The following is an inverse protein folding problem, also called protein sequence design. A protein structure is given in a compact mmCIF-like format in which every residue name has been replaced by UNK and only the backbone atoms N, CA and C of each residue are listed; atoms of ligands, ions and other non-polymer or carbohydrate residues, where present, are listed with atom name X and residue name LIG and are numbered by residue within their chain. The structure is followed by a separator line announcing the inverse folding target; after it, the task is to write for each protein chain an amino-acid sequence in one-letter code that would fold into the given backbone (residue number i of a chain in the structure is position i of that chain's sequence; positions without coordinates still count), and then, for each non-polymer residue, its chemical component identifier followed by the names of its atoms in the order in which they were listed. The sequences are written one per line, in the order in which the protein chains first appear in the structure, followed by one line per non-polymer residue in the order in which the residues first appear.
data_IF_103938382394
#
_entry.id   IF_103938382394
#
_cell.length_a   1.000
_cell.length_b   1.000
_cell.length_c   1.000
_cell.angle_alpha   90.00
_cell.angle_beta   90.00
_cell.angle_gamma   90.00
#
_symmetry.space_group_name_H-M   'P 1'
#
loop_
_entity.id
_entity.type
_entity.pdbx_description
1 polymer ?
#
# COMPACT_ATOMS: atom_id res chain seq x y z
N UNK A 1 16.24 -0.49 -27.75
CA UNK A 1 15.45 0.59 -27.31
C UNK A 1 13.51 0.26 -27.26
N UNK A 2 13.61 -0.50 -25.91
CA UNK A 2 12.51 -0.91 -25.81
C UNK A 2 12.42 -1.12 -24.35
N UNK A 3 12.48 0.01 -23.56
CA UNK A 3 11.96 -0.36 -21.74
C UNK A 3 11.57 1.38 -21.67
N UNK A 4 10.29 1.10 -22.30
CA UNK A 4 9.43 2.30 -21.75
C UNK A 4 7.87 2.03 -21.69
N UNK A 5 7.63 0.78 -21.62
CA UNK A 5 6.21 0.67 -21.70
C UNK A 5 5.52 -0.17 -20.27
N UNK A 6 6.72 -0.19 -18.99
CA UNK A 6 6.00 -0.60 -17.57
C UNK A 6 5.64 0.38 -17.07
N UNK A 7 6.18 1.39 -16.88
CA UNK A 7 5.88 2.60 -16.56
C UNK A 7 4.24 2.84 -16.30
N UNK A 8 3.76 2.84 -17.98
CA UNK A 8 2.12 2.95 -18.28
C UNK A 8 0.89 2.11 -17.34
N UNK A 9 1.77 0.93 -16.97
CA UNK A 9 0.99 -0.08 -15.98
C UNK A 9 0.22 0.26 -14.24
N UNK A 10 1.60 1.49 -13.98
CA UNK A 10 1.67 1.95 -12.84
C UNK A 10 0.54 3.04 -12.29
N UNK A 11 0.04 3.62 -13.78
CA UNK A 11 -1.07 4.40 -14.14
C UNK A 11 -2.43 3.61 -13.60
N UNK A 12 -2.78 2.42 -13.34
CA UNK A 12 -3.83 1.63 -12.57
C UNK A 12 -3.66 1.69 -11.58
N UNK A 13 -2.92 2.08 -10.54
CA UNK A 13 -3.06 2.46 -9.20
C UNK A 13 -3.92 3.79 -9.53
N UNK A 14 -3.33 4.55 -10.07
CA UNK A 14 -3.76 6.11 -10.13
C UNK A 14 -5.46 6.12 -11.03
N UNK A 15 -5.38 4.87 -11.68
CA UNK A 15 -7.21 4.50 -12.38
C UNK A 15 -7.59 4.26 -10.98
N UNK A 16 -7.48 3.60 -10.04
CA UNK A 16 -8.02 3.45 -8.93
C UNK A 16 -8.87 4.70 -7.98
N UNK A 17 -7.72 5.82 -7.89
CA UNK A 17 -8.42 7.31 -7.86
C UNK A 17 -9.28 7.84 -9.26
N UNK A 18 -9.05 6.83 -10.38
CA UNK A 18 -9.99 7.32 -11.35
C UNK A 18 -11.57 6.18 -11.22
N UNK A 19 -11.48 5.70 -10.20
CA UNK A 19 -12.98 5.46 -10.32
C UNK A 19 -13.96 6.76 -9.83
N UNK A 20 -13.69 7.77 -9.74
CA UNK A 20 -14.13 9.07 -9.96
C UNK A 20 -14.27 9.40 -11.38
N UNK A 21 -14.60 8.15 -12.59
CA UNK A 21 -15.14 8.33 -13.66
C UNK A 21 -16.31 7.19 -13.71
N UNK A 22 -16.56 6.63 -12.97
CA UNK A 22 -17.64 5.68 -12.79
C UNK A 22 -19.02 6.12 -11.85
N UNK A 23 -18.48 6.89 -11.14
CA UNK A 23 -19.16 8.40 -10.30
C UNK A 23 -19.47 9.44 -10.47
N UNK A 24 -19.38 9.97 -11.41
CA UNK A 24 -19.27 10.85 -12.41
C UNK A 24 -21.27 10.94 -12.35
N UNK A 25 -21.93 10.21 -12.73
CA UNK A 25 -23.36 9.90 -12.78
C UNK A 25 -24.19 9.64 -11.66
N UNK A 26 -23.55 9.48 -10.03
CA UNK A 26 -24.60 9.37 -9.04
C UNK A 26 -24.14 10.19 -8.03
N UNK A 27 -24.70 11.70 -8.40
CA UNK A 27 -25.01 13.06 -7.09
C UNK A 27 -23.32 13.11 -6.06
N UNK A 28 -23.37 14.72 -6.40
CA UNK A 28 -22.34 15.77 -6.48
C UNK A 28 -22.25 16.17 -4.87
N UNK A 29 -23.30 15.14 -3.34
CA UNK A 29 -23.41 15.20 -2.39
C UNK A 29 -22.91 14.43 -1.44
N UNK A 30 -21.86 13.92 -1.57
CA UNK A 30 -21.22 12.73 -0.59
C UNK A 30 -19.52 13.21 -0.59
N UNK A 31 -19.02 14.59 -1.37
CA UNK A 31 -17.66 14.85 -1.23
C UNK A 31 -17.72 15.12 -0.01
N UNK A 32 -16.88 14.96 0.94
CA UNK A 32 -16.24 15.50 2.48
C UNK A 32 -16.80 15.15 3.15
N UNK A 33 -16.86 13.86 3.79
CA UNK A 33 -16.82 13.29 4.81
C UNK A 33 -15.17 13.27 5.11
N UNK A 34 -14.76 13.97 6.36
CA UNK A 34 -13.20 14.01 6.67
C UNK A 34 -13.11 12.19 6.76
N UNK A 35 -12.28 11.73 6.00
CA UNK A 35 -11.21 10.65 5.82
C UNK A 35 -10.85 10.78 7.40
N UNK A 36 -11.77 9.43 8.00
CA UNK A 36 -11.40 9.66 9.96
C UNK A 36 -9.83 9.48 10.16
N UNK A 37 -9.05 10.43 10.87
CA UNK A 37 -7.87 10.38 11.03
C UNK A 37 -6.99 9.29 11.12
N UNK A 38 -7.61 7.84 11.15
CA UNK A 38 -6.67 6.45 11.83
C UNK A 38 -7.14 5.90 10.55
N UNK A 39 -7.46 5.98 9.30
CA UNK A 39 -7.67 4.73 8.15
C UNK A 39 -5.75 4.67 8.14
N UNK A 40 -5.48 5.92 7.62
CA UNK A 40 -3.70 5.62 7.43
C UNK A 40 -3.01 4.69 8.40
N UNK A 41 -3.25 5.03 9.84
CA UNK A 41 -2.73 4.54 10.52
C UNK A 41 -2.75 2.90 10.81
N UNK A 42 -3.93 2.93 10.88
CA UNK A 42 -4.45 1.47 10.70
C UNK A 42 -4.27 0.37 8.98
N UNK A 43 -3.63 1.64 8.24
CA UNK A 43 -3.55 0.72 6.86
C UNK A 43 -2.06 0.37 7.03
N UNK A 44 -1.27 1.67 7.71
CA UNK A 44 0.35 1.13 7.62
C UNK A 44 0.37 0.04 8.67
N UNK A 45 -0.31 -0.69 9.69
CA UNK A 45 -0.37 -1.48 10.72
C UNK A 45 -0.43 -2.90 9.60
N UNK A 46 -1.73 -3.00 8.92
CA UNK A 46 -1.97 -3.77 7.62
C UNK A 46 -0.32 -4.10 6.74
N UNK A 47 -0.25 -3.07 6.68
CA UNK A 47 1.24 -3.30 5.31
C UNK A 47 2.35 -3.67 5.99
N UNK A 48 2.69 -3.18 7.39
CA UNK A 48 3.95 -4.29 7.96
C UNK A 48 3.20 -5.48 8.43
N UNK A 49 2.28 -5.96 8.42
CA UNK A 49 2.14 -7.55 8.42
C UNK A 49 2.65 -8.14 7.80
N UNK A 50 2.33 -7.74 6.13
CA UNK A 50 2.30 -8.23 4.99
C UNK A 50 4.22 -7.91 5.38
N UNK A 51 4.65 -6.85 5.36
CA UNK A 51 5.94 -7.08 5.13
C UNK A 51 6.72 -8.16 6.30
N UNK A 52 6.01 -8.37 7.57
CA UNK A 52 6.38 -9.69 8.43
C UNK A 52 6.12 -10.93 7.68
N UNK A 53 4.90 -11.40 7.04
CA UNK A 53 4.86 -12.31 6.24
C UNK A 53 5.68 -12.24 5.24
N UNK A 54 5.90 -11.68 4.19
CA UNK A 54 6.69 -11.55 3.18
C UNK A 54 8.68 -12.06 4.06
N UNK A 55 8.78 -11.30 5.26
CA UNK A 55 10.18 -12.56 5.92
C UNK A 55 9.85 -13.55 6.09
N UNK A 56 8.47 -13.80 6.85
CA UNK A 56 8.57 -15.62 7.39
C UNK A 56 8.39 -15.95 6.04
N UNK A 57 7.99 -15.69 4.93
CA UNK A 57 7.56 -16.79 3.66
C UNK A 57 9.10 -16.90 3.22
N UNK A 58 9.94 -16.07 3.33
CA UNK A 58 11.56 -15.78 3.17
C UNK A 58 12.33 -16.77 3.92
N UNK A 59 12.40 -16.93 5.34
CA UNK A 59 12.63 -17.72 5.89
C UNK A 59 12.32 -19.09 6.11
N UNK A 60 11.49 -19.11 5.76
CA UNK A 60 10.07 -20.74 5.51
C UNK A 60 10.85 -21.53 4.33
N UNK A 61 11.18 -20.67 3.27
CA UNK A 61 11.59 -21.13 2.04
C UNK A 61 10.16 -21.17 1.32
N UNK A 62 9.06 -20.49 1.72
CA UNK A 62 7.68 -20.60 0.86
C UNK A 62 7.68 -19.87 -0.31
N UNK A 63 8.84 -18.27 -0.20
CA UNK A 63 9.33 -17.31 -1.49
C UNK A 63 10.43 -18.05 -1.67
N UNK A 64 10.70 -17.50 -3.30
CA UNK A 64 12.32 -18.35 -3.45
C UNK A 64 12.94 -17.01 -3.81
N UNK A 65 14.18 -16.32 -3.53
CA UNK A 65 14.64 -15.44 -4.27
C UNK A 65 15.72 -15.63 -5.56
N UNK A 66 15.57 -14.94 -6.18
CA UNK A 66 16.64 -14.53 -7.71
C UNK A 66 17.77 -15.79 -7.73
N UNK A 67 18.64 -15.23 -6.56
CA UNK A 67 20.17 -15.96 -5.96
C UNK A 67 19.54 -16.03 -4.12
N UNK A 68 20.33 -17.06 -3.54
CA UNK A 68 19.90 -17.08 -2.23
C UNK A 68 20.92 -16.73 -1.57
N UNK A 69 21.56 -16.40 -2.28
CA UNK A 69 22.95 -15.67 -1.45
C UNK A 69 22.54 -14.12 -0.73
N UNK A 70 21.56 -13.55 -1.65
CA UNK A 70 21.31 -12.82 -1.12
C UNK A 70 20.04 -12.10 -0.05
N UNK A 71 19.71 -13.75 0.15
CA UNK A 71 18.69 -13.50 1.01
C UNK A 71 18.99 -12.65 2.37
N UNK A 72 20.27 -12.29 3.30
CA UNK A 72 20.19 -11.48 4.27
C UNK A 72 20.24 -10.14 4.07
N UNK A 73 20.64 -9.34 2.52
CA UNK A 73 20.61 -8.07 1.84
C UNK A 73 19.05 -8.40 1.72
N UNK A 74 18.00 -9.13 1.17
CA UNK A 74 16.48 -9.28 0.83
C UNK A 74 15.72 -8.63 2.65
N UNK A 75 16.44 -9.57 3.55
CA UNK A 75 15.91 -9.53 4.49
C UNK A 75 16.18 -7.90 5.07
N UNK A 76 17.39 -6.98 5.25
CA UNK A 76 17.72 -5.96 5.55
C UNK A 76 17.09 -4.85 5.42
N UNK A 77 16.74 -4.81 3.65
CA UNK A 77 16.14 -3.97 3.05
C UNK A 77 14.74 -4.21 3.26
N UNK A 78 13.90 -5.17 3.47
CA UNK A 78 12.45 -5.16 4.07
C UNK A 78 12.25 -4.74 5.87
N UNK A 79 13.38 -4.52 6.16
CA UNK A 79 13.62 -4.48 7.82
C UNK A 79 13.18 -2.56 7.50
N UNK A 80 14.37 -2.25 6.59
CA UNK A 80 13.85 -0.11 6.33
C UNK A 80 13.01 -0.47 6.32
N UNK A 81 12.26 -1.05 5.02
CA UNK A 81 11.08 -0.72 4.15
C UNK A 81 9.77 -0.08 5.54
N UNK A 82 10.05 -1.22 6.67
CA UNK A 82 9.10 -1.45 8.05
C UNK A 82 9.05 0.17 8.90
N UNK A 83 10.80 0.27 8.85
CA UNK A 83 11.40 0.93 9.68
C UNK A 83 10.86 2.77 8.98
N UNK A 84 11.17 2.97 7.90
CA UNK A 84 10.39 3.71 6.71
C UNK A 84 8.60 3.97 6.93
N UNK A 85 7.90 3.01 7.12
CA UNK A 85 6.84 3.11 7.18
C UNK A 85 5.94 3.16 8.72
N UNK A 86 6.93 2.87 9.66
CA UNK A 86 6.69 3.60 10.77
C UNK A 86 7.13 4.92 11.03
N UNK A 87 8.09 5.61 10.24
CA UNK A 87 8.32 6.79 10.15
C UNK A 87 7.21 7.77 9.28
N UNK A 88 6.96 7.20 8.38
CA UNK A 88 5.33 7.91 7.68
C UNK A 88 4.39 8.20 8.53
N UNK A 89 4.12 6.87 9.58
CA UNK A 89 2.91 6.92 10.47
C UNK A 89 3.00 7.94 11.28
N UNK A 90 4.10 7.70 12.27
CA UNK A 90 4.58 8.82 13.12
C UNK A 90 4.57 9.96 12.87
N UNK A 91 5.17 10.78 11.66
CA UNK A 91 5.35 12.24 11.54
C UNK A 91 4.10 12.83 10.75
N UNK A 92 3.04 11.80 10.32
CA UNK A 92 1.85 12.12 9.48
C UNK A 92 0.60 12.10 10.55
N UNK A 93 0.65 11.33 11.80
CA UNK A 93 -0.84 11.22 13.00
C UNK A 93 -1.29 12.18 13.12
N UNK A 94 -0.27 13.89 13.33
CA UNK A 94 -0.53 14.93 13.74
C UNK A 94 -0.93 16.03 12.32
N UNK A 95 -0.64 15.25 10.97
CA UNK A 95 -0.46 15.94 9.78
C UNK A 95 -1.93 16.39 9.50
N UNK A 96 -3.14 15.39 9.57
CA UNK A 96 -4.31 15.20 9.17
C UNK A 96 -4.72 15.95 7.60
N UNK A 97 -3.61 15.51 7.05
CA UNK A 97 -3.58 16.10 5.41
C UNK A 97 -3.42 14.21 4.69
N UNK A 98 -4.57 13.94 3.68
CA UNK A 98 -4.37 12.71 3.10
C UNK A 98 -3.49 12.94 1.95
N UNK A 99 -3.31 14.04 1.66
CA UNK A 99 -2.01 14.16 0.21
C UNK A 99 -0.81 13.98 0.81
N UNK A 100 -0.65 14.20 1.88
CA UNK A 100 0.85 13.89 2.50
C UNK A 100 0.99 12.35 2.71
N UNK A 101 -0.19 11.99 3.25
CA UNK A 101 -0.08 10.34 3.35
C UNK A 101 -0.31 9.53 2.20
N UNK A 102 -0.72 9.79 1.12
CA UNK A 102 -0.71 9.46 -0.14
C UNK A 102 0.60 9.32 -0.76
N UNK A 103 1.09 10.58 -0.89
CA UNK A 103 2.17 10.59 -1.65
C UNK A 103 3.32 9.48 -0.71
N UNK A 104 3.75 9.82 0.35
CA UNK A 104 4.39 9.44 1.45
C UNK A 104 4.16 7.50 0.64
N UNK A 105 3.13 7.05 1.12
CA UNK A 105 2.64 5.73 0.88
C UNK A 105 3.11 5.38 -0.58
N UNK A 106 2.67 6.27 -1.20
CA UNK A 106 2.99 5.98 -3.18
C UNK A 106 4.68 5.65 -3.11
N UNK A 107 5.11 6.63 -2.90
CA UNK A 107 6.68 6.31 -2.73
C UNK A 107 7.12 4.88 -1.97
N UNK A 108 6.58 4.90 -0.98
CA UNK A 108 6.72 3.78 -0.10
C UNK A 108 6.73 2.29 -0.63
N UNK A 109 5.56 1.81 -1.11
CA UNK A 109 5.13 1.19 -2.79
C UNK A 109 6.14 0.90 -3.79
N UNK A 110 6.24 2.15 -4.23
CA UNK A 110 7.29 1.89 -5.39
C UNK A 110 8.50 1.07 -4.70
N UNK A 111 8.99 1.64 -3.72
CA UNK A 111 10.60 0.82 -3.16
C UNK A 111 10.14 -0.24 -2.95
N UNK A 112 8.76 -0.72 -2.10
CA UNK A 112 8.60 -2.50 -1.89
C UNK A 112 8.72 -3.13 -3.39
N UNK A 113 7.64 -2.37 -4.19
CA UNK A 113 7.69 -3.40 -5.39
C UNK A 113 8.68 -3.36 -6.22
N UNK A 114 9.99 -2.34 -6.21
CA UNK A 114 11.29 -2.64 -7.06
C UNK A 114 11.92 -3.46 -5.80
N UNK A 115 11.92 -3.55 -4.74
CA UNK A 115 12.54 -4.72 -3.67
C UNK A 115 12.00 -5.60 -3.82
N UNK A 116 10.76 -6.16 -4.13
CA UNK A 116 10.64 -7.77 -4.81
C UNK A 116 10.77 -7.97 -6.12
N UNK A 117 10.91 -7.02 -6.84
CA UNK A 117 11.64 -6.91 -8.41
C UNK A 117 13.04 -7.36 -8.53
N UNK A 118 13.64 -7.16 -7.64
CA UNK A 118 15.00 -7.06 -7.40
C UNK A 118 15.37 -8.36 -7.18
N UNK A 119 14.43 -8.96 -6.17
CA UNK A 119 15.24 -9.80 -5.20
C UNK A 119 13.96 -11.22 -5.52
N UNK A 120 12.83 -11.51 -6.14
CA UNK A 120 11.88 -12.40 -5.92
C UNK A 120 11.57 -13.31 -7.31
N UNK A 121 11.80 -14.58 -7.09
CA UNK A 121 11.37 -15.31 -8.07
C UNK A 121 9.76 -15.38 -8.38
N UNK A 122 9.28 -15.04 -9.70
CA UNK A 122 7.86 -14.72 -9.68
C UNK A 122 7.35 -13.36 -9.27
N UNK A 123 7.85 -12.21 -8.65
CA UNK A 123 8.22 -11.34 -8.37
C UNK A 123 6.85 -10.51 -8.77
N UNK A 124 6.35 -10.30 -10.24
CA UNK A 124 5.07 -10.26 -10.87
C UNK A 124 3.93 -10.42 -10.37
N UNK A 125 3.80 -11.63 -9.80
CA UNK A 125 2.76 -12.49 -9.97
C UNK A 125 2.54 -12.07 -7.66
N UNK A 126 3.46 -12.14 -6.90
CA UNK A 126 3.42 -11.12 -5.63
C UNK A 126 3.45 -9.73 -5.68
N UNK A 127 3.80 -9.41 -6.25
CA UNK A 127 3.40 -7.50 -6.69
C UNK A 127 1.96 -7.05 -7.08
N UNK A 128 1.12 -8.05 -8.05
CA UNK A 128 -0.15 -7.91 -8.25
C UNK A 128 -0.85 -8.76 -7.18
N UNK A 129 -0.46 -9.95 -6.40
CA UNK A 129 -1.40 -10.06 -5.38
C UNK A 129 -1.16 -8.94 -4.06
N UNK A 130 -0.30 -8.43 -3.32
CA UNK A 130 -0.14 -7.41 -2.73
C UNK A 130 -0.76 -6.31 -3.28
N UNK A 131 -1.03 -5.51 -4.62
CA UNK A 131 -1.49 -4.19 -4.64
C UNK A 131 -3.01 -4.81 -4.78
N UNK A 132 -3.50 -6.03 -5.15
CA UNK A 132 -4.97 -6.61 -4.42
C UNK A 132 -5.38 -6.29 -3.16
N UNK A 133 -4.34 -6.84 -2.23
CA UNK A 133 -4.94 -7.28 -0.72
C UNK A 133 -4.70 -5.62 -0.25
N UNK A 134 -3.56 -5.06 -0.46
CA UNK A 134 -3.68 -3.53 -0.17
C UNK A 134 -4.98 -2.47 -0.82
N UNK A 135 -5.96 -2.35 -1.77
CA UNK A 135 -6.58 -2.26 -2.19
C UNK A 135 -8.18 -2.37 -1.75
N UNK A 136 -7.91 -3.75 -1.39
CA UNK A 136 -8.70 -4.51 -0.47
C UNK A 136 -9.24 -3.98 0.82
N UNK A 137 -7.90 -3.77 1.33
CA UNK A 137 -7.76 -3.64 2.93
C UNK A 137 -8.17 -1.73 2.99
N UNK A 138 -7.74 -1.32 2.42
CA UNK A 138 -7.59 0.36 2.18
C UNK A 138 -9.25 0.86 2.12
N UNK A 139 -10.09 0.03 1.16
CA UNK A 139 -11.80 0.32 0.67
C UNK A 139 -12.48 -0.47 2.44
N UNK A 140 -12.07 -1.26 2.46
CA UNK A 140 -12.70 -2.45 4.00
C UNK A 140 -12.50 -1.35 4.91
N UNK A 141 -11.32 -0.23 5.75
CA UNK A 141 -11.04 0.82 5.91
C UNK A 141 -12.18 2.33 5.88
N UNK A 142 -12.15 2.25 4.71
CA UNK A 142 -12.97 3.37 4.57
C UNK A 142 -14.34 3.07 4.82
N UNK A 143 -15.14 2.07 4.47
CA UNK A 143 -16.27 1.80 4.65
C UNK A 143 -16.40 1.65 5.94
N UNK A 144 -15.47 1.28 6.65
CA UNK A 144 -16.14 0.88 8.24
C UNK A 144 -15.90 2.68 9.02
N UNK A 145 -15.12 3.51 8.53
CA UNK A 145 -15.08 4.52 8.90
C UNK A 145 -16.21 5.73 8.62
N UNK A 146 -16.77 5.30 7.36
CA UNK A 146 -18.56 5.79 6.78
C UNK A 146 -19.49 5.22 7.69
N UNK A 147 -19.48 3.85 7.83
CA UNK A 147 -20.43 3.01 9.00
C UNK A 147 -20.20 3.86 10.26
N UNK A 148 -19.24 4.40 11.37
CA UNK A 148 -18.78 4.59 12.23
C UNK A 148 -19.32 6.58 12.02
N UNK A 149 -19.34 7.14 11.20
CA UNK A 149 -19.92 8.16 11.11
C UNK A 149 -20.95 8.51 11.21
N UNK A 150 -22.30 7.69 10.48
CA UNK A 150 -23.81 7.71 9.98
C UNK A 150 -24.27 7.28 11.41
N UNK A 151 -23.59 6.86 12.29
CA UNK A 151 -23.88 6.08 13.47
C UNK A 151 -23.46 6.66 14.98
N UNK A 152 -22.71 7.71 15.08
CA UNK A 152 -22.56 8.73 16.59
C UNK A 152 -23.49 9.44 16.68
N UNK A 153 -24.16 9.28 17.73
CA UNK A 153 -24.92 9.69 18.41
C UNK A 153 -24.42 11.32 18.76
N UNK A 154 -25.24 12.62 18.26
CA UNK A 154 -25.04 13.77 18.20
C UNK A 154 -25.14 14.03 20.24
#
# INVERSE_FOLDING_TARGET
MSLYLLISALAFLVLYFGVKKVALIADEQEIASPIKVDIYPKFCDYIDEKIIDLRTKIEKEELKLINEDDKDIFLEKLGDLSRKLTFIQTMNLSKKNDNIWQSELFEFFQNLENLINEFIQNAEELNDNLRQEFANKFEELKKDSKYLSLNSPN
#
